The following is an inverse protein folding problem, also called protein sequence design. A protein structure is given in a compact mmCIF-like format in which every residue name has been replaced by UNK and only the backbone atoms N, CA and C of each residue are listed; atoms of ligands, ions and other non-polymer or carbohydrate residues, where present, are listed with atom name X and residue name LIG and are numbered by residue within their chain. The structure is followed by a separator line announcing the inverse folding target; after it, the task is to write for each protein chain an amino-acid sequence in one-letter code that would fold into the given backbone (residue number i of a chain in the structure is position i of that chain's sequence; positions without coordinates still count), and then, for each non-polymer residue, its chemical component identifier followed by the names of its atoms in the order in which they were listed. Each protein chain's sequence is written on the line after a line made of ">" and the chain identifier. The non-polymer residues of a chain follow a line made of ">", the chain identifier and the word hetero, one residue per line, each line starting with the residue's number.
data_IF_986020158600
#
_entry.id   IF_986020158600
#
_cell.length_a   1.000
_cell.length_b   1.000
_cell.length_c   1.000
_cell.angle_alpha   90.00
_cell.angle_beta   90.00
_cell.angle_gamma   90.00
#
_symmetry.space_group_name_H-M   'P 1'
#
loop_
_entity.id
_entity.type
_entity.pdbx_description
1 polymer ?
#
# COMPACT_ATOMS: atom_id res chain seq x y z
N UNK A 1 -0.24 11.88 -15.79
CA UNK A 1 -0.70 10.37 -16.18
C UNK A 1 0.43 9.51 -15.03
N UNK A 2 0.22 7.85 -15.16
CA UNK A 2 1.31 7.21 -14.24
C UNK A 2 2.20 6.49 -15.54
N UNK A 3 3.32 6.81 -16.02
CA UNK A 3 3.70 6.32 -17.16
C UNK A 3 4.91 5.42 -16.52
N UNK A 4 5.47 4.94 -15.22
CA UNK A 4 6.22 3.86 -15.01
C UNK A 4 5.87 2.68 -14.30
N UNK A 5 4.41 2.81 -14.21
CA UNK A 5 4.25 1.16 -13.91
C UNK A 5 3.70 0.19 -14.86
N UNK A 6 4.07 -1.40 -14.89
CA UNK A 6 4.04 -1.97 -15.45
C UNK A 6 1.90 -2.15 -16.17
N UNK A 7 2.30 -2.34 -17.41
CA UNK A 7 0.72 -2.61 -17.93
C UNK A 7 -0.38 -3.54 -17.23
N UNK A 8 -1.22 -3.50 -16.40
CA UNK A 8 -1.78 -4.64 -16.01
C UNK A 8 -2.87 -5.14 -17.14
N UNK A 9 -2.70 -6.32 -17.49
CA UNK A 9 -3.23 -7.09 -19.01
C UNK A 9 -3.85 -7.71 -18.77
N UNK A 10 -4.58 -7.85 -17.24
CA UNK A 10 -5.23 -9.38 -16.63
C UNK A 10 -6.69 -8.68 -15.87
N UNK A 11 -7.73 -9.43 -15.39
CA UNK A 11 -8.02 -9.15 -14.66
C UNK A 11 -7.85 -9.07 -13.21
N UNK A 12 -8.07 -8.18 -12.21
CA UNK A 12 -7.30 -7.98 -11.19
C UNK A 12 -8.04 -7.64 -10.14
N UNK A 13 -8.39 -8.11 -8.66
CA UNK A 13 -9.00 -7.78 -7.65
C UNK A 13 -8.12 -6.57 -7.32
N UNK A 14 -8.52 -6.19 -6.20
CA UNK A 14 -7.92 -5.12 -5.11
C UNK A 14 -7.80 -5.38 -3.34
N UNK A 15 -7.39 -5.29 -2.48
CA UNK A 15 -7.27 -5.49 -1.09
C UNK A 15 -6.63 -4.41 -0.33
N UNK A 16 -7.23 -4.14 0.40
CA UNK A 16 -7.23 -2.97 1.49
C UNK A 16 -6.29 -3.47 2.95
N UNK A 17 -5.44 -3.26 3.76
CA UNK A 17 -4.87 -3.28 4.36
C UNK A 17 -4.33 -2.30 5.23
N UNK A 18 -4.75 -2.49 6.56
CA UNK A 18 -4.50 -1.31 7.44
C UNK A 18 -3.41 -1.97 8.31
N UNK A 19 -2.43 -0.88 9.04
CA UNK A 19 -1.47 -1.02 9.78
C UNK A 19 -2.07 -0.40 10.92
N UNK A 20 -2.10 -0.61 12.15
CA UNK A 20 -2.18 -0.24 13.29
C UNK A 20 -1.65 -0.14 14.70
N UNK A 21 -1.94 0.60 15.76
CA UNK A 21 -1.17 0.36 17.29
C UNK A 21 -1.50 -1.26 17.74
N UNK A 22 -0.70 -1.49 18.33
CA UNK A 22 -1.24 -3.20 19.10
C UNK A 22 -2.38 -3.20 19.72
N UNK A 23 -3.00 -4.02 19.77
CA UNK A 23 -4.82 -4.24 20.69
C UNK A 23 -5.45 -3.16 20.17
N UNK A 24 -5.41 -3.01 19.10
CA UNK A 24 -6.72 -2.03 18.23
C UNK A 24 -8.42 -3.23 18.77
N UNK A 25 -9.16 -2.20 18.97
CA UNK A 25 -10.69 -3.37 18.46
C UNK A 25 -10.57 -3.41 17.18
N UNK A 26 -10.88 -4.60 16.33
CA UNK A 26 -11.20 -4.86 14.95
C UNK A 26 -12.66 -4.51 14.89
N UNK A 27 -12.93 -3.62 13.90
CA UNK A 27 -14.41 -3.25 13.62
C UNK A 27 -15.20 -4.81 12.83
N UNK A 28 -16.17 -4.97 12.93
CA UNK A 28 -17.19 -6.21 12.68
C UNK A 28 -16.34 -6.50 11.03
N UNK A 29 -16.13 -5.89 10.44
CA UNK A 29 -16.01 -5.97 8.42
C UNK A 29 -14.72 -6.60 8.58
N UNK A 30 -13.73 -6.43 9.13
CA UNK A 30 -12.54 -6.20 9.16
C UNK A 30 -11.82 -7.78 10.09
N UNK A 31 -10.80 -7.85 9.65
CA UNK A 31 -10.35 -9.13 10.84
C UNK A 31 -8.42 -9.04 10.17
N UNK A 32 -7.84 -9.75 11.29
CA UNK A 32 -6.12 -9.76 11.64
C UNK A 32 -5.31 -10.58 9.73
N UNK A 33 -4.18 -9.47 9.36
CA UNK A 33 -3.94 -10.59 8.32
C UNK A 33 -2.56 -10.38 8.30
N UNK A 34 -1.65 -11.48 8.28
CA UNK A 34 -0.67 -11.12 7.67
C UNK A 34 -0.03 -10.07 6.72
N UNK A 35 0.92 -9.50 6.98
CA UNK A 35 1.65 -8.32 6.16
C UNK A 35 2.05 -9.40 4.65
N UNK A 36 0.96 -8.11 3.41
CA UNK A 36 1.44 -8.96 2.02
C UNK A 36 2.36 -8.22 1.52
N UNK A 37 3.28 -8.61 0.91
CA UNK A 37 4.80 -8.09 0.55
C UNK A 37 4.85 -9.26 -0.75
N UNK A 38 5.20 -8.00 -2.04
CA UNK A 38 5.57 -8.14 -3.00
C UNK A 38 7.09 -8.43 -3.41
N UNK A 39 7.27 -9.78 -4.05
CA UNK A 39 8.61 -10.26 -3.37
C UNK A 39 9.44 -9.49 -5.56
N UNK A 40 10.76 -9.65 -5.01
CA UNK A 40 11.30 -8.65 -5.95
C UNK A 40 10.58 -7.61 -6.35
N UNK A 41 10.26 -6.79 -5.67
CA UNK A 41 9.89 -5.54 -6.14
C UNK A 41 10.59 -4.32 -6.45
N UNK A 42 10.23 -3.12 -7.31
CA UNK A 42 10.86 -2.22 -6.94
C UNK A 42 10.03 -0.54 -6.45
N UNK A 43 10.73 0.03 -5.68
CA UNK A 43 10.20 0.34 -4.79
C UNK A 43 10.17 2.24 -5.66
N UNK A 44 9.07 3.73 -5.43
CA UNK A 44 8.93 4.25 -5.61
C UNK A 44 8.51 5.26 -4.72
N UNK A 45 9.35 6.01 -4.10
CA UNK A 45 8.32 7.35 -3.13
C UNK A 45 8.23 8.07 -3.74
N UNK A 46 6.83 8.67 -3.65
CA UNK A 46 5.79 9.43 -4.49
C UNK A 46 6.17 10.95 -3.21
N UNK A 47 5.41 11.79 -3.85
CA UNK A 47 5.37 13.35 -2.95
C UNK A 47 5.15 13.64 -1.87
N UNK A 48 5.74 13.48 -1.05
CA UNK A 48 5.25 13.88 0.56
C UNK A 48 4.81 14.92 0.71
N UNK A 49 3.52 14.97 1.74
CA UNK A 49 2.74 16.35 2.08
C UNK A 49 2.83 16.08 3.57
N UNK A 50 2.98 17.41 3.91
CA UNK A 50 2.81 17.66 5.67
C UNK A 50 1.42 18.90 6.01
N UNK A 51 1.15 18.48 7.33
CA UNK A 51 0.27 19.44 8.26
C UNK A 51 1.02 19.58 9.20
N UNK A 52 0.49 21.06 10.00
CA UNK A 52 1.02 21.10 11.30
C UNK A 52 0.90 19.45 12.38
N UNK A 53 0.14 18.60 11.96
CA UNK A 53 -0.23 17.29 13.06
C UNK A 53 0.59 15.82 12.30
N UNK A 54 0.09 15.95 11.06
CA UNK A 54 0.62 14.70 10.07
C UNK A 54 1.59 14.97 9.32
N UNK A 55 2.60 14.46 8.53
CA UNK A 55 3.11 13.83 7.73
C UNK A 55 2.72 12.64 6.93
N UNK A 56 2.56 12.46 5.67
CA UNK A 56 2.36 11.60 4.86
C UNK A 56 2.92 11.25 3.70
N UNK A 57 3.73 10.32 3.87
CA UNK A 57 4.70 9.65 3.11
C UNK A 57 4.13 8.91 2.20
N UNK A 58 4.36 8.31 0.73
CA UNK A 58 3.45 7.61 -0.10
C UNK A 58 4.60 6.87 -0.66
N UNK A 59 4.45 5.65 -0.75
CA UNK A 59 5.43 4.70 -1.61
C UNK A 59 4.77 3.49 -2.17
N UNK A 60 4.77 3.06 -3.59
CA UNK A 60 4.70 2.14 -4.51
C UNK A 60 5.92 1.75 -4.58
N UNK A 61 5.53 0.14 -4.72
CA UNK A 61 5.66 -0.85 -4.45
C UNK A 61 5.30 -1.89 -5.45
N UNK A 62 6.14 -2.40 -6.60
CA UNK A 62 5.66 -2.74 -7.63
C UNK A 62 6.66 -3.93 -8.58
N UNK A 63 6.38 -5.15 -8.91
CA UNK A 63 7.16 -6.23 -9.67
C UNK A 63 7.09 -5.71 -11.01
N UNK A 64 8.39 -5.74 -11.77
CA UNK A 64 8.60 -6.14 -12.97
C UNK A 64 8.39 -7.17 -13.73
N UNK A 65 7.08 -7.48 -14.03
CA UNK A 65 7.05 -8.65 -15.43
C UNK A 65 8.36 -9.03 -16.07
#
# INVERSE_FOLDING_TARGET
>A
TVSFLPLLDCLCSFDILTYTVPNVGIPKEWDETQPVFIANSQEVQLRSFSTSIHKMDTIVSYRNT
#
